data_IF_711481319890
#
_entry.id   IF_711481319890
#
_cell.length_a   1.000
_cell.length_b   1.000
_cell.length_c   1.000
_cell.angle_alpha   90.00
_cell.angle_beta   90.00
_cell.angle_gamma   90.00
#
_symmetry.space_group_name_H-M   'P 1'
#
loop_
_entity.id
_entity.type
_entity.pdbx_description
1 polymer ?
#
# COMPACT_ATOMS: atom_id res chain seq x y z
N UNK A 1 -1.30 -12.17 -16.51
CA UNK A 1 -0.53 -11.32 -16.69
C UNK A 1 -0.40 -10.45 -16.06
N UNK A 2 -1.88 -9.61 -16.11
CA UNK A 2 -1.94 -8.43 -15.34
C UNK A 2 -2.05 -8.34 -13.61
N UNK A 3 -2.14 -9.43 -13.37
CA UNK A 3 -2.30 -9.36 -11.81
C UNK A 3 -0.45 -9.31 -10.92
N UNK A 4 0.06 -10.11 -11.73
CA UNK A 4 1.41 -10.09 -11.45
C UNK A 4 2.13 -8.74 -11.76
N UNK A 5 1.54 -7.70 -12.99
CA UNK A 5 2.19 -6.53 -12.92
C UNK A 5 1.60 -5.77 -11.63
N UNK A 6 0.10 -5.83 -11.47
CA UNK A 6 -0.21 -4.95 -10.18
C UNK A 6 -0.11 -5.49 -9.11
N UNK A 7 0.15 -6.58 -8.27
CA UNK A 7 0.77 -7.12 -7.49
C UNK A 7 2.46 -6.26 -7.44
N UNK A 8 3.24 -5.87 -8.41
CA UNK A 8 4.53 -5.46 -8.17
C UNK A 8 4.31 -4.30 -8.23
N UNK A 9 3.69 -3.82 -8.85
CA UNK A 9 2.87 -2.04 -8.71
C UNK A 9 2.75 -1.68 -7.40
N UNK A 10 2.03 -2.44 -6.61
CA UNK A 10 1.38 -1.78 -5.49
C UNK A 10 2.59 -2.46 -4.13
N UNK A 11 3.36 -3.28 -4.15
CA UNK A 11 4.77 -3.74 -3.48
C UNK A 11 5.61 -2.20 -3.85
N UNK A 12 6.22 -1.77 -5.26
CA UNK A 12 6.97 -0.70 -6.05
C UNK A 12 6.90 0.47 -5.33
N UNK A 13 5.54 0.81 -5.47
CA UNK A 13 4.62 1.75 -5.05
C UNK A 13 4.89 1.69 -3.36
N UNK A 14 4.78 1.14 -2.64
CA UNK A 14 4.79 1.27 -0.97
C UNK A 14 6.47 1.11 -0.29
N UNK A 15 7.38 0.86 -1.42
CA UNK A 15 8.49 0.52 -1.35
C UNK A 15 9.32 1.98 -1.54
N UNK A 16 9.05 2.71 -2.67
CA UNK A 16 9.30 4.11 -3.11
C UNK A 16 9.09 5.03 -2.13
N UNK A 17 7.65 5.06 -1.64
CA UNK A 17 7.03 5.93 -1.12
C UNK A 17 7.68 5.96 0.47
N UNK A 18 7.55 4.68 0.98
CA UNK A 18 8.55 4.89 2.40
C UNK A 18 10.04 5.02 2.37
N UNK A 19 10.67 4.79 1.42
CA UNK A 19 12.49 5.17 1.17
C UNK A 19 12.26 6.75 0.59
N UNK A 20 11.36 7.13 0.20
CA UNK A 20 11.60 8.62 -0.07
C UNK A 20 11.29 9.75 1.50
N UNK A 21 10.76 8.91 2.52
CA UNK A 21 10.39 9.37 3.35
C UNK A 21 10.84 9.03 4.44
N UNK A 22 12.31 8.31 4.29
CA UNK A 22 13.10 7.60 5.35
C UNK A 22 12.99 6.89 6.62
N UNK A 23 11.72 6.61 5.86
CA UNK A 23 10.73 5.27 6.56
C UNK A 23 10.74 3.64 6.03
N UNK A 24 11.04 3.13 7.40
CA UNK A 24 10.90 1.59 6.72
C UNK A 24 10.17 0.68 7.31
N UNK A 25 9.62 -0.50 6.73
CA UNK A 25 7.92 -0.71 6.54
C UNK A 25 8.05 -1.35 8.18
N UNK A 26 8.84 -1.56 8.99
CA UNK A 26 8.88 -2.09 10.75
C UNK A 26 8.41 -0.67 11.10
N UNK A 27 8.40 0.43 11.01
CA UNK A 27 8.16 1.40 11.98
C UNK A 27 6.33 1.79 11.47
N UNK A 28 5.97 1.30 10.92
CA UNK A 28 4.73 1.67 10.32
C UNK A 28 4.15 0.57 11.43
N UNK A 29 3.23 1.46 12.02
CA UNK A 29 2.10 0.97 13.08
C UNK A 29 0.76 0.68 12.58
N UNK A 30 0.40 1.23 11.56
CA UNK A 30 -1.22 1.11 10.62
C UNK A 30 -0.99 1.24 8.83
N UNK A 31 -1.70 0.47 8.89
CA UNK A 31 -1.71 0.51 7.06
C UNK A 31 -3.57 0.24 6.97
N UNK A 32 -4.17 1.52 6.77
CA UNK A 32 -5.60 1.37 6.41
C UNK A 32 -5.84 1.06 4.76
N UNK A 33 -6.53 0.07 4.35
CA UNK A 33 -6.82 -0.30 3.01
C UNK A 33 -7.91 -0.24 3.17
N UNK A 34 -8.35 0.80 1.72
CA UNK A 34 -10.05 0.89 1.76
C UNK A 34 -9.70 0.25 0.03
N UNK A 35 -11.30 1.07 -0.57
CA UNK A 35 -12.09 0.55 -1.44
C UNK A 35 -12.36 -1.06 -1.45
N UNK A 36 -12.44 -1.84 -2.69
CA UNK A 36 -13.05 -3.11 -2.69
C UNK A 36 -11.98 -4.06 -2.09
N UNK A 37 -10.49 -3.72 -1.96
CA UNK A 37 -9.06 -4.53 -1.17
C UNK A 37 -9.54 -4.47 0.26
N UNK A 38 -10.22 -3.14 0.91
CA UNK A 38 -10.39 -2.82 2.09
C UNK A 38 -11.50 -4.06 2.28
N UNK A 39 -12.00 -4.37 1.63
CA UNK A 39 -13.53 -5.32 2.06
C UNK A 39 -13.30 -6.51 1.66
N UNK A 40 -12.16 -6.75 1.21
CA UNK A 40 -12.31 -8.56 0.70
C UNK A 40 -10.77 -9.32 0.84
N UNK A 41 -9.86 -8.31 0.84
CA UNK A 41 -8.70 -8.82 0.75
C UNK A 41 -8.13 -9.37 1.91
N UNK A 42 -7.28 -10.33 1.84
CA UNK A 42 -6.93 -11.32 3.22
C UNK A 42 -5.56 -10.74 3.22
N UNK A 43 -4.76 -9.90 4.01
CA UNK A 43 -3.77 -9.64 4.54
C UNK A 43 -2.43 -10.61 4.05
N UNK A 44 -2.87 -12.00 4.80
CA UNK A 44 -2.02 -13.27 4.58
C UNK A 44 -1.79 -13.74 3.25
N UNK A 45 -2.76 -13.88 2.26
CA UNK A 45 -2.67 -13.65 0.83
C UNK A 45 -2.13 -12.90 0.51
N UNK A 46 -2.37 -11.55 0.43
CA UNK A 46 -1.57 -10.62 -0.27
C UNK A 46 -0.51 -10.20 0.30
N UNK A 47 0.32 -10.82 1.72
CA UNK A 47 1.89 -10.80 1.76
C UNK A 47 2.34 -12.20 1.02
N UNK A 48 1.78 -13.45 1.35
CA UNK A 48 1.66 -14.21 0.13
C UNK A 48 2.44 -14.01 -1.08
N UNK A 49 1.32 -13.46 -2.24
CA UNK A 49 1.62 -13.04 -3.67
C UNK A 49 2.62 -11.89 -3.17
N UNK A 50 3.29 -11.12 -2.64
CA UNK A 50 4.43 -10.48 -2.29
C UNK A 50 3.81 -8.88 -3.13
N UNK A 51 1.97 -8.57 -2.70
CA UNK A 51 1.86 -7.17 -2.70
C UNK A 51 1.80 -6.44 -1.70
N UNK A 52 1.70 -7.15 -0.76
CA UNK A 52 1.59 -5.82 0.82
C UNK A 52 3.14 -6.24 1.73
N UNK A 53 3.86 -5.67 1.97
CA UNK A 53 4.78 -5.98 3.41
C UNK A 53 4.81 -6.79 4.03
N UNK A 54 5.73 -7.71 4.42
CA UNK A 54 6.05 -9.00 5.58
C UNK A 54 5.61 -8.02 6.49
N UNK A 55 4.32 -7.57 7.00
CA UNK A 55 4.39 -7.23 8.14
C UNK A 55 3.52 -7.94 8.91
N UNK A 56 2.85 -8.04 10.70
CA UNK A 56 2.58 -8.59 11.44
C UNK A 56 0.79 -8.11 10.81
N UNK A 57 -0.10 -9.13 10.92
CA UNK A 57 -1.59 -8.95 10.26
C UNK A 57 -2.29 -7.79 11.29
N UNK A 58 -2.17 -7.75 12.61
CA UNK A 58 -2.62 -6.72 13.17
C UNK A 58 -2.90 -5.35 12.62
N UNK A 59 -1.61 -4.79 11.94
CA UNK A 59 -0.84 -3.77 11.17
C UNK A 59 -2.37 -3.45 10.05
N UNK A 60 -2.74 -4.67 9.23
CA UNK A 60 -3.62 -4.14 8.26
C UNK A 60 -4.98 -3.68 8.84
N UNK A 61 -5.43 -2.61 8.45
CA UNK A 61 -7.07 -2.24 9.02
C UNK A 61 -7.56 -2.22 7.64
N UNK A 62 -8.60 -2.87 7.33
CA UNK A 62 -9.81 -2.55 6.11
C UNK A 62 -10.71 -1.46 6.86
N UNK A 63 -11.07 -0.75 5.82
CA UNK A 63 -11.98 0.60 6.55
C UNK A 63 -12.89 0.90 5.02
N UNK A 64 -12.75 -0.49 4.54
CA UNK A 64 -14.26 -0.23 3.13
C UNK A 64 -14.19 0.92 2.12
N UNK A 65 -15.13 1.63 1.65
CA UNK A 65 -15.42 2.32 1.02
C UNK A 65 -15.03 3.43 2.05
N UNK A 66 -13.96 4.61 1.73
CA UNK A 66 -13.76 5.38 2.43
C UNK A 66 -13.94 6.73 1.72
N UNK A 67 -13.80 6.45 0.65
CA UNK A 67 -14.26 7.50 -0.85
C UNK A 67 -16.34 7.79 -0.04
N UNK A 68 -16.96 6.71 -0.11
CA UNK A 68 -18.71 7.28 -0.01
C UNK A 68 -18.43 7.65 1.38
N UNK A 69 -18.05 7.05 2.52
CA UNK A 69 -18.17 7.46 4.00
C UNK A 69 -17.32 8.84 3.78
N UNK A 70 -16.16 9.32 3.19
CA UNK A 70 -15.96 10.67 3.64
C UNK A 70 -16.90 11.74 2.88
N UNK A 71 -17.36 11.43 1.96
CA UNK A 71 -18.48 12.14 1.14
C UNK A 71 -19.60 12.34 1.98
N UNK A 72 -20.39 11.30 2.66
CA UNK A 72 -21.29 11.77 3.40
C UNK A 72 -20.68 12.35 5.13
N UNK A 73 -19.68 12.30 5.28
CA UNK A 73 -19.37 12.84 5.90
C UNK A 73 -19.24 14.83 5.81
N UNK A 74 -18.69 14.94 4.58
CA UNK A 74 -18.57 16.09 4.58
C UNK A 74 -19.71 16.76 3.99
N UNK A 75 -20.78 16.14 3.84
CA UNK A 75 -22.13 16.29 3.54
C UNK A 75 -22.78 16.90 4.73
N UNK A 76 -22.82 16.36 5.65
CA UNK A 76 -23.42 16.60 7.05
C UNK A 76 -22.26 17.53 7.85
N UNK A 77 -21.43 17.91 7.99
CA UNK A 77 -20.67 18.09 8.99
C UNK A 77 -19.28 19.25 7.97
N UNK A 78 -19.71 20.72 8.68
CA UNK A 78 -18.81 21.65 8.11
C UNK A 78 -17.22 21.61 8.38
N UNK A 79 -17.23 21.30 9.58
CA UNK A 79 -16.01 20.77 9.95
C UNK A 79 -14.88 19.53 9.40
N UNK A 80 -15.88 18.77 9.27
CA UNK A 80 -15.06 17.42 7.97
C UNK A 80 -15.09 18.25 7.01
N UNK A 81 -15.50 19.06 6.71
CA UNK A 81 -15.17 19.63 5.17
C UNK A 81 -14.53 20.58 5.25
N UNK A 82 -13.72 21.52 6.10
CA UNK A 82 -12.84 22.12 6.47
C UNK A 82 -12.04 21.86 6.46
N UNK A 83 -12.06 20.73 7.15
CA UNK A 83 -10.58 19.42 7.67
C UNK A 83 -10.18 18.63 6.17
N UNK A 84 -10.79 18.45 5.25
CA UNK A 84 -10.78 17.95 4.01
C UNK A 84 -10.06 18.51 3.11
N UNK A 85 -10.20 19.52 3.11
CA UNK A 85 -9.95 20.63 2.12
C UNK A 85 -7.94 20.84 2.91
N UNK A 86 -7.94 21.19 4.38
CA UNK A 86 -6.82 21.40 4.46
C UNK A 86 -5.84 19.92 4.65
N UNK A 87 -6.43 18.92 4.72
CA UNK A 87 -5.59 17.62 4.51
C UNK A 87 -5.06 17.78 2.58
N UNK A 88 -5.95 18.04 2.04
CA UNK A 88 -5.59 17.83 0.32
C UNK A 88 -4.83 19.25 0.39
N UNK A 89 -4.28 20.19 0.73
CA UNK A 89 -3.00 21.12 0.78
C UNK A 89 -1.66 20.31 1.33
N UNK A 90 -1.73 19.61 2.07
CA UNK A 90 -0.85 18.86 2.87
C UNK A 90 -0.51 17.93 2.05
N UNK A 91 -1.10 16.95 0.78
CA UNK A 91 -0.67 16.24 0.02
C UNK A 91 0.45 16.53 -1.09
N UNK A 92 1.53 15.82 -0.65
CA UNK A 92 2.55 16.17 -1.87
C UNK A 92 2.57 15.27 -2.98
N UNK A 93 2.31 15.00 -3.88
CA UNK A 93 1.91 14.66 -5.09
C UNK A 93 3.51 14.32 -5.46
N UNK A 94 4.02 12.13 -5.94
CA UNK A 94 5.02 11.84 -6.52
C UNK A 94 4.91 10.75 -7.83
N UNK A 95 5.21 11.54 -8.52
CA UNK A 95 5.71 11.11 -9.69
C UNK A 95 6.05 9.88 -10.08
N UNK A 96 5.85 8.38 -10.39
CA UNK A 96 6.43 7.54 -10.32
C UNK A 96 7.04 6.61 -11.11
N UNK A 97 6.74 7.51 -12.84
CA UNK A 97 6.90 7.61 -14.35
C UNK A 97 8.16 7.87 -14.69
N UNK A 98 8.95 8.65 -13.67
CA UNK A 98 10.27 9.58 -13.72
C UNK A 98 11.01 8.69 -13.01
N UNK A 99 10.59 7.91 -11.84
CA UNK A 99 11.20 7.45 -10.77
C UNK A 99 12.05 6.05 -11.13
N UNK A 100 13.67 6.33 -11.50
CA UNK A 100 14.21 5.03 -11.67
C UNK A 100 13.97 4.18 -10.47
N UNK A 101 14.08 4.37 -9.31
CA UNK A 101 14.35 3.46 -8.36
C UNK A 101 12.96 2.41 -8.45
N UNK A 102 11.66 3.42 -8.32
CA UNK A 102 10.71 2.91 -8.77
C UNK A 102 10.63 1.68 -9.58
N UNK A 103 11.14 2.16 -11.12
CA UNK A 103 11.16 0.75 -12.00
C UNK A 103 11.93 -0.50 -11.75
N UNK A 104 13.27 0.32 -11.31
CA UNK A 104 14.14 -1.20 -10.26
C UNK A 104 13.12 -1.97 -9.53
N UNK A 105 12.62 -1.12 -8.67
CA UNK A 105 11.96 -2.21 -7.46
C UNK A 105 10.96 -2.73 -8.60
N UNK A 106 10.06 -2.32 -9.05
CA UNK A 106 9.15 -3.03 -9.67
C UNK A 106 9.24 -3.67 -10.37
N UNK A 107 10.52 -3.98 -11.31
CA UNK A 107 11.28 -4.80 -12.18
C UNK A 107 11.02 -6.09 -10.91
N UNK A 108 11.72 -5.72 -10.02
CA UNK A 108 12.38 -7.06 -8.93
C UNK A 108 10.93 -7.25 -8.23
N UNK A 109 9.94 -7.07 -8.30
CA UNK A 109 8.36 -7.36 -7.56
C UNK A 109 7.92 -8.27 -8.26
N UNK A 110 8.05 -8.38 -9.71
CA UNK A 110 7.56 -9.10 -10.47
C UNK A 110 7.84 -10.81 -9.91
N UNK A 111 8.20 -11.17 -9.20
CA UNK A 111 8.34 -12.73 -8.57
C UNK A 111 7.45 -12.99 -7.63
N UNK A 112 7.16 -13.90 -7.03
CA UNK A 112 6.53 -14.54 -5.73
C UNK A 112 6.84 -15.29 -4.54
N UNK A 113 7.03 -14.56 -3.69
CA UNK A 113 6.47 -13.38 -3.04
C UNK A 113 7.49 -12.04 -3.89
N UNK A 114 9.12 -12.12 -4.51
CA UNK A 114 9.45 -11.25 -4.85
C UNK A 114 11.04 -11.93 -4.81
N UNK A 115 11.47 -10.93 -6.01
CA UNK A 115 12.88 -11.66 -5.93
C UNK A 115 14.32 -12.01 -5.26
N UNK A 116 13.69 -10.92 -4.11
CA UNK A 116 14.79 -11.39 -2.61
C UNK A 116 13.97 -11.77 -1.69
N UNK A 117 14.19 -13.32 -1.00
CA UNK A 117 13.30 -13.98 -0.31
C UNK A 117 13.68 -13.10 1.20
N UNK A 118 14.42 -12.43 1.63
CA UNK A 118 14.63 -12.47 2.64
C UNK A 118 13.53 -11.06 3.24
N UNK A 119 12.92 -10.46 2.23
CA UNK A 119 12.08 -9.32 2.27
C UNK A 119 10.41 -9.70 2.78
N UNK A 120 10.21 -11.38 2.70
CA UNK A 120 9.33 -12.15 2.77
C UNK A 120 9.93 -13.48 3.86
N UNK A 121 10.32 -12.79 5.50
CA UNK A 121 10.71 -14.50 6.27
C UNK A 121 9.46 -14.91 6.64
N UNK A 122 7.90 -14.81 6.41
CA UNK A 122 6.80 -15.15 6.74
C UNK A 122 6.67 -16.20 5.53
N UNK A 123 6.80 -16.04 4.64
CA UNK A 123 6.87 -16.92 3.32
C UNK A 123 7.20 -17.98 2.76
N UNK A 124 6.91 -19.32 2.75
CA UNK A 124 8.00 -20.15 2.26
C UNK A 124 8.59 -20.36 1.26
N UNK A 125 9.90 -20.57 1.00
CA UNK A 125 10.28 -20.53 -0.49
C UNK A 125 10.32 -21.68 -1.08
N UNK A 126 9.15 -21.95 -1.39
CA UNK A 126 9.04 -23.48 -2.74
C UNK A 126 10.34 -23.18 -3.50
N UNK A 127 10.81 -24.14 -3.51
CA UNK A 127 12.22 -24.97 -4.16
C UNK A 127 12.12 -25.47 -5.52
#
# INVERSE_FOLDING_TARGET
MAMMRSKAAMYAILTTLTGQVGVEFGELERIYVAGAFGRHIDPRQAITLGMLPDLELETYKGIGNSSLHGAEQILFDEEARLRARDIGQKITYIELNVNQDFMIRFSGSRFIPHTDPKVFPSVPVFS
#
